data_IF_545660325000
#
_entry.id   IF_545660325000
#
_cell.length_a   1.000
_cell.length_b   1.000
_cell.length_c   1.000
_cell.angle_alpha   90.00
_cell.angle_beta   90.00
_cell.angle_gamma   90.00
#
_symmetry.space_group_name_H-M   'P 1'
#
loop_
_entity.id
_entity.type
_entity.pdbx_description
1 polymer ?
#
# COMPACT_ATOMS: atom_id res chain seq x y z
N UNK A 1 -40.15 -10.15 4.51
CA UNK A 1 -39.05 -8.98 4.61
C UNK A 1 -37.88 -9.47 4.63
N UNK A 2 -37.92 -11.39 5.32
CA UNK A 2 -36.50 -11.92 5.69
C UNK A 2 -35.79 -12.30 4.22
N UNK A 3 -36.18 -12.51 2.81
CA UNK A 3 -35.46 -12.48 2.09
C UNK A 3 -34.75 -11.78 1.06
N UNK A 4 -34.81 -10.26 1.01
CA UNK A 4 -34.24 -9.19 0.84
C UNK A 4 -32.78 -9.15 1.65
N UNK A 5 -33.19 -9.25 3.57
CA UNK A 5 -32.20 -8.90 4.21
C UNK A 5 -31.28 -10.45 4.01
N UNK A 6 -31.32 -11.66 3.69
CA UNK A 6 -30.63 -12.91 3.36
C UNK A 6 -30.06 -12.49 1.97
N UNK A 7 -30.81 -12.16 1.08
CA UNK A 7 -30.08 -11.78 0.19
C UNK A 7 -28.91 -10.74 -0.10
N UNK A 8 -28.82 -9.66 0.88
CA UNK A 8 -28.37 -8.85 0.87
C UNK A 8 -27.01 -9.11 1.38
N UNK A 9 -27.21 -10.15 2.69
CA UNK A 9 -25.84 -10.64 3.67
C UNK A 9 -25.43 -11.47 2.72
N UNK A 10 -25.67 -12.74 2.14
CA UNK A 10 -25.71 -13.56 0.78
C UNK A 10 -24.69 -12.91 0.17
N UNK A 11 -24.76 -11.65 -1.02
CA UNK A 11 -24.49 -11.30 -1.53
C UNK A 11 -22.68 -10.45 -1.05
N UNK A 12 -22.90 -9.84 -0.18
CA UNK A 12 -21.46 -9.37 0.43
C UNK A 12 -21.14 -10.25 0.64
N UNK A 13 -21.32 -11.51 1.27
CA UNK A 13 -20.67 -12.75 1.61
C UNK A 13 -19.61 -13.16 0.28
N UNK A 14 -20.60 -13.26 -0.56
CA UNK A 14 -20.34 -14.01 -2.15
C UNK A 14 -18.99 -12.99 -2.82
N UNK A 15 -19.40 -11.77 -3.03
CA UNK A 15 -18.50 -10.64 -4.02
C UNK A 15 -17.52 -10.20 -3.08
N UNK A 16 -18.13 -9.99 -2.08
CA UNK A 16 -16.98 -9.18 -0.62
C UNK A 16 -15.94 -10.03 -0.48
N UNK A 17 -15.80 -11.54 -0.95
CA UNK A 17 -15.12 -12.60 -0.43
C UNK A 17 -15.17 -12.69 1.57
N UNK A 18 -16.34 -12.18 2.20
CA UNK A 18 -16.48 -12.20 3.65
C UNK A 18 -17.18 -13.13 4.24
N UNK A 19 -17.14 -13.39 5.40
CA UNK A 19 -17.86 -14.22 6.02
C UNK A 19 -19.28 -13.21 6.93
N UNK A 20 -20.68 -12.89 6.69
CA UNK A 20 -21.64 -12.44 7.06
C UNK A 20 -22.27 -13.73 7.85
N UNK A 21 -23.22 -13.41 8.75
CA UNK A 21 -24.44 -14.14 9.14
C UNK A 21 -26.07 -13.57 7.74
N UNK A 22 -26.52 -14.46 7.37
CA UNK A 22 -27.84 -14.02 6.25
C UNK A 22 -28.17 -13.98 7.04
N UNK A 23 -28.21 -13.90 8.51
CA UNK A 23 -29.80 -12.71 9.53
C UNK A 23 -29.24 -11.53 10.11
N UNK A 24 -28.44 -11.10 9.69
CA UNK A 24 -27.61 -9.62 9.87
C UNK A 24 -28.27 -8.79 9.70
N UNK A 25 -29.07 -7.56 10.51
CA UNK A 25 -29.69 -6.71 10.44
C UNK A 25 -28.61 -5.81 10.43
N UNK A 26 -27.31 -5.44 10.53
CA UNK A 26 -26.62 -4.46 10.82
C UNK A 26 -26.17 -3.84 9.37
N UNK A 27 -25.80 -2.51 9.91
CA UNK A 27 -25.24 -1.91 8.61
C UNK A 27 -25.75 -1.97 6.80
N UNK A 28 -27.13 -2.38 6.98
CA UNK A 28 -27.48 -2.59 5.80
C UNK A 28 -27.22 -1.37 4.61
N UNK A 29 -27.85 -0.22 4.77
CA UNK A 29 -27.12 1.03 3.91
C UNK A 29 -25.92 0.59 3.49
N UNK A 30 -25.07 0.50 4.22
CA UNK A 30 -23.07 0.33 4.19
C UNK A 30 -23.25 -0.89 2.73
N UNK A 31 -23.74 -1.63 3.58
CA UNK A 31 -23.58 -3.26 2.34
C UNK A 31 -24.38 -2.99 0.59
N UNK A 32 -25.40 -2.22 1.39
CA UNK A 32 -26.07 -1.84 -0.21
C UNK A 32 -24.97 -0.55 -1.09
N UNK A 33 -24.94 -0.19 -0.61
CA UNK A 33 -23.47 1.09 -1.14
C UNK A 33 -22.31 0.30 -1.56
N UNK A 34 -21.92 -0.71 -0.55
CA UNK A 34 -21.03 -1.51 -1.06
C UNK A 34 -21.02 -2.65 -2.57
N UNK A 35 -22.25 -2.99 -2.26
CA UNK A 35 -22.55 -3.97 -3.80
C UNK A 35 -22.93 -2.86 -4.55
N UNK A 36 -23.45 -1.81 -4.48
CA UNK A 36 -23.55 -0.59 -5.72
C UNK A 36 -22.57 -0.13 -6.56
N UNK A 37 -21.53 0.30 -5.42
CA UNK A 37 -20.17 0.57 -5.96
C UNK A 37 -19.33 -0.77 -6.77
N UNK A 38 -19.68 -1.64 -6.28
CA UNK A 38 -19.05 -3.24 -6.88
C UNK A 38 -19.38 -3.13 -8.03
N UNK A 39 -20.90 -3.03 -8.06
CA UNK A 39 -21.47 -3.03 -9.41
C UNK A 39 -21.20 -2.18 -10.53
N UNK A 40 -21.12 -1.18 -10.06
CA UNK A 40 -20.03 0.21 -11.28
C UNK A 40 -18.82 -0.08 -11.64
N UNK A 41 -18.25 -0.78 -10.77
CA UNK A 41 -16.55 -1.01 -10.79
C UNK A 41 -16.27 -1.97 -11.36
N UNK A 42 -16.58 -3.17 -11.44
CA UNK A 42 -16.27 -4.61 -11.89
C UNK A 42 -16.51 -4.60 -13.27
N UNK A 43 -17.65 -3.83 -14.45
CA UNK A 43 -17.51 -4.35 -15.88
C UNK A 43 -16.20 -3.19 -16.36
N UNK A 44 -15.96 -2.05 -15.48
CA UNK A 44 -14.80 -1.24 -16.22
C UNK A 44 -13.13 -2.11 -15.67
N UNK A 45 -13.43 -2.34 -14.54
CA UNK A 45 -12.50 -3.58 -14.30
C UNK A 45 -11.61 -4.93 -14.86
N UNK A 46 -13.20 -5.38 -15.14
CA UNK A 46 -13.10 -6.93 -16.06
C UNK A 46 -12.12 -6.37 -17.58
N UNK A 47 -12.33 -5.66 -18.06
CA UNK A 47 -11.70 -5.09 -19.48
C UNK A 47 -10.08 -4.62 -19.09
N UNK A 48 -10.17 -3.36 -17.86
CA UNK A 48 -8.82 -2.51 -17.94
C UNK A 48 -8.14 -3.32 -16.55
N UNK A 49 -8.56 -4.07 -15.75
CA UNK A 49 -7.35 -4.66 -14.78
C UNK A 49 -8.12 -3.84 -13.59
N UNK A 50 -6.53 -3.70 -12.63
CA UNK A 50 -6.06 -2.30 -11.59
C UNK A 50 -4.32 -2.38 -12.08
N UNK A 51 -4.09 -1.60 -11.68
CA UNK A 51 -2.78 -1.07 -10.96
C UNK A 51 -1.92 -1.92 -10.26
N UNK A 52 -0.99 -2.36 -9.92
CA UNK A 52 -0.08 -2.74 -8.40
C UNK A 52 -0.60 -1.55 -7.73
N UNK A 53 -0.68 -2.62 -6.32
CA UNK A 53 -0.85 -2.01 -4.96
C UNK A 53 0.32 -1.12 -4.65
N UNK A 54 1.52 -1.99 -4.72
CA UNK A 54 2.92 -1.35 -3.76
C UNK A 54 3.14 -0.07 -4.93
N UNK A 55 3.69 0.04 -5.88
CA UNK A 55 3.82 1.81 -6.76
C UNK A 55 2.74 2.64 -6.12
N UNK A 56 1.41 2.69 -6.09
CA UNK A 56 0.51 3.44 -5.28
C UNK A 56 0.73 3.76 -4.05
N UNK A 57 1.03 2.67 -2.97
CA UNK A 57 1.33 2.58 -1.82
C UNK A 57 2.52 3.49 -1.40
N UNK A 58 3.59 3.52 -1.86
CA UNK A 58 4.62 4.13 -1.94
C UNK A 58 4.34 5.97 -2.21
N UNK A 59 3.98 5.84 -3.55
CA UNK A 59 3.21 7.25 -3.75
C UNK A 59 3.01 7.99 -2.76
N UNK A 60 1.74 7.30 -2.20
CA UNK A 60 0.59 7.82 -1.26
C UNK A 60 1.51 8.02 -0.06
N UNK A 61 2.10 7.32 0.65
CA UNK A 61 3.05 7.42 1.69
C UNK A 61 4.10 8.68 1.22
N UNK A 62 4.37 8.90 0.68
CA UNK A 62 5.53 10.06 0.13
C UNK A 62 4.54 11.22 -0.05
N UNK A 63 3.35 11.35 -0.83
CA UNK A 63 2.29 12.22 -0.88
C UNK A 63 1.82 12.93 0.55
N UNK A 64 1.44 11.40 1.22
CA UNK A 64 1.04 12.34 2.66
C UNK A 64 1.63 12.47 3.62
N UNK A 65 3.11 12.26 3.37
CA UNK A 65 4.24 11.91 4.27
C UNK A 65 3.69 11.50 5.32
N UNK A 66 3.46 10.08 5.13
CA UNK A 66 3.67 9.06 6.03
C UNK A 66 4.35 8.47 6.41
N UNK A 67 5.07 7.73 8.24
CA UNK A 67 6.01 6.87 7.64
C UNK A 67 6.14 5.91 6.66
N UNK A 68 7.58 5.24 6.17
CA UNK A 68 7.34 4.74 4.84
C UNK A 68 6.94 3.18 5.20
N UNK A 69 6.14 2.34 4.67
CA UNK A 69 5.54 1.22 5.14
C UNK A 69 4.47 0.91 5.73
N UNK A 70 3.79 2.25 6.77
CA UNK A 70 2.67 2.23 7.46
C UNK A 70 1.77 1.68 6.40
N UNK A 71 1.45 2.30 5.48
CA UNK A 71 -0.02 2.28 4.63
C UNK A 71 -0.03 0.65 3.85
N UNK A 72 1.35 0.31 3.91
CA UNK A 72 1.59 -0.81 3.52
C UNK A 72 0.89 -1.84 4.56
N UNK A 73 1.30 -1.64 5.32
CA UNK A 73 1.31 -2.59 6.63
C UNK A 73 -0.51 -2.92 6.95
N UNK A 74 -0.85 -1.58 6.89
CA UNK A 74 -2.48 -1.55 7.23
C UNK A 74 -2.93 -2.17 5.51
N UNK A 75 -2.79 -2.14 4.76
CA UNK A 75 -3.60 -2.47 3.83
C UNK A 75 -3.20 -3.55 3.58
N UNK A 76 -2.44 -4.45 4.07
CA UNK A 76 -2.08 -5.89 4.24
C UNK A 76 -2.99 -6.28 5.71
N UNK A 77 -3.09 -5.63 6.33
CA UNK A 77 -4.17 -6.11 7.99
C UNK A 77 -5.58 -6.20 6.83
N UNK A 78 -5.87 -5.23 6.54
CA UNK A 78 -7.01 -4.40 6.01
C UNK A 78 -7.78 -5.30 5.17
N UNK A 79 -7.46 -6.25 4.05
CA UNK A 79 -7.54 -6.68 2.88
C UNK A 79 -6.79 -8.02 2.25
N UNK A 80 -5.39 -8.12 2.70
CA UNK A 80 -4.48 -8.89 2.03
C UNK A 80 -4.08 -8.58 0.49
N UNK A 81 -4.49 -6.84 0.92
CA UNK A 81 -3.78 -6.62 -0.63
C UNK A 81 -5.13 -6.63 -1.84
N UNK A 82 -6.28 -7.19 -1.68
CA UNK A 82 -7.37 -7.35 -1.97
C UNK A 82 -8.19 -6.50 -2.80
N UNK A 83 -8.26 -5.67 -3.91
CA UNK A 83 -9.28 -4.95 -4.81
C UNK A 83 -10.32 -4.87 -4.15
N UNK A 84 -10.93 -5.88 -4.81
CA UNK A 84 -12.73 -5.45 -4.38
C UNK A 84 -13.47 -6.53 -3.01
N UNK A 85 -12.17 -6.05 -1.81
CA UNK A 85 -12.49 -6.67 -0.95
C UNK A 85 -14.22 -6.07 -0.27
N UNK A 86 -15.23 -6.93 0.02
CA UNK A 86 -16.62 -5.83 0.66
C UNK A 86 -16.11 -6.33 2.55
N UNK A 87 -16.78 -5.95 4.08
CA UNK A 87 -16.21 -6.18 5.29
C UNK A 87 -17.95 -6.56 5.68
N UNK A 88 -17.90 -7.47 6.57
CA UNK A 88 -18.84 -7.85 6.69
C UNK A 88 -20.31 -6.30 7.66
N UNK A 89 -19.51 -5.10 7.88
CA UNK A 89 -19.83 -3.72 8.06
C UNK A 89 -20.37 -3.29 6.88
N UNK A 90 -19.63 -3.60 5.05
CA UNK A 90 -19.97 -2.95 4.17
C UNK A 90 -18.39 -1.60 3.73
N UNK A 91 -17.44 -1.92 4.53
CA UNK A 91 -16.31 -1.60 4.50
C UNK A 91 -15.84 -1.60 2.91
N UNK A 92 -15.19 -1.30 2.39
CA UNK A 92 -14.57 -1.54 0.86
C UNK A 92 -13.09 -1.11 0.45
N UNK A 93 -12.81 -1.71 -0.86
CA UNK A 93 -11.43 -1.63 -0.93
C UNK A 93 -10.07 -2.00 -0.28
N UNK A 94 -9.04 -2.01 -0.73
CA UNK A 94 -8.00 -2.52 -0.32
C UNK A 94 -7.17 -2.01 0.91
N UNK A 95 -7.92 -0.68 1.11
CA UNK A 95 -8.03 0.19 2.38
C UNK A 95 -9.62 0.05 3.43
N UNK A 96 -10.60 -0.77 3.05
CA UNK A 96 -11.53 -0.76 4.10
C UNK A 96 -12.34 -0.25 3.99
N UNK A 97 -11.98 1.56 3.30
CA UNK A 97 -13.04 2.47 4.26
C UNK A 97 -14.68 2.30 4.02
N UNK A 98 -15.23 2.88 5.31
CA UNK A 98 -16.61 2.59 5.15
C UNK A 98 -17.27 4.00 4.42
N UNK A 99 -18.19 3.80 3.50
CA UNK A 99 -19.25 4.92 2.59
C UNK A 99 -19.17 6.16 2.95
N UNK A 100 -19.30 6.16 4.55
CA UNK A 100 -18.91 7.48 4.96
C UNK A 100 -17.63 8.17 4.62
N UNK A 101 -17.16 7.50 5.33
CA UNK A 101 -15.27 7.62 5.04
C UNK A 101 -14.84 8.03 3.90
N UNK A 102 -15.16 7.31 2.61
CA UNK A 102 -14.77 7.53 1.72
C UNK A 102 -15.03 8.54 0.69
N UNK A 103 -16.21 8.94 1.26
CA UNK A 103 -17.24 10.31 0.92
C UNK A 103 -16.35 11.67 1.33
N UNK A 104 -15.93 11.68 2.46
CA UNK A 104 -15.28 12.08 3.08
C UNK A 104 -13.56 12.56 2.84
N UNK A 105 -13.17 11.65 2.47
CA UNK A 105 -11.56 11.24 1.72
C UNK A 105 -11.64 11.66 0.41
N UNK A 106 -12.82 12.03 -0.15
CA UNK A 106 -13.12 12.33 -1.52
C UNK A 106 -12.91 11.18 -2.76
N UNK A 107 -13.08 9.73 -2.25
CA UNK A 107 -13.03 8.65 -2.88
C UNK A 107 -14.19 8.15 -3.69
N UNK A 108 -14.44 8.59 -5.08
CA UNK A 108 -15.85 7.98 -5.79
C UNK A 108 -16.22 6.60 -5.99
N UNK A 109 -14.87 6.07 -6.40
CA UNK A 109 -15.02 4.60 -6.28
C UNK A 109 -13.78 3.88 -5.48
N UNK A 110 -14.19 3.25 -4.24
CA UNK A 110 -13.44 2.55 -3.21
C UNK A 110 -12.51 1.17 -4.10
N UNK A 111 -13.12 0.84 -5.06
CA UNK A 111 -12.44 -0.39 -5.65
C UNK A 111 -11.32 -0.17 -7.09
N UNK A 112 -11.34 1.30 -6.99
CA UNK A 112 -10.20 2.15 -7.72
C UNK A 112 -9.35 1.89 -7.09
N UNK A 113 -7.93 1.22 -7.03
CA UNK A 113 -6.97 1.24 -7.00
C UNK A 113 -6.37 2.45 -6.19
N UNK A 114 -6.51 3.47 -7.66
CA UNK A 114 -5.87 4.61 -7.15
C UNK A 114 -6.53 5.42 -6.32
N UNK A 115 -7.40 5.54 -5.88
CA UNK A 115 -8.41 6.19 -5.37
C UNK A 115 -8.21 5.72 -4.43
N UNK A 116 -8.50 4.66 -3.72
CA UNK A 116 -8.81 3.79 -2.70
C UNK A 116 -7.15 4.04 -1.58
N UNK A 117 -5.88 3.62 -2.44
CA UNK A 117 -4.97 4.01 -1.96
C UNK A 117 -5.16 5.43 -0.93
N UNK A 118 -4.97 6.86 -2.24
CA UNK A 118 -4.79 7.93 -1.88
C UNK A 118 -5.90 8.44 -0.80
N UNK A 119 -6.94 8.34 -0.57
CA UNK A 119 -7.99 8.39 -0.02
C UNK A 119 -7.65 7.56 1.38
N UNK A 120 -7.09 6.04 1.61
CA UNK A 120 -6.95 5.37 2.95
C UNK A 120 -5.40 6.16 3.62
N UNK A 121 -4.62 6.93 2.29
CA UNK A 121 -3.37 7.66 3.07
C UNK A 121 -3.60 8.90 3.83
N UNK A 122 -4.40 9.33 2.96
CA UNK A 122 -5.38 10.93 3.55
C UNK A 122 -5.92 10.93 4.76
N UNK A 123 -6.52 9.42 5.04
CA UNK A 123 -7.50 9.49 6.17
C UNK A 123 -6.38 9.27 7.42
N UNK A 124 -5.46 8.21 7.49
CA UNK A 124 -4.39 7.69 8.18
C UNK A 124 -3.68 8.90 8.35
N UNK A 125 -3.21 9.87 7.43
CA UNK A 125 -1.83 11.21 7.71
C UNK A 125 -3.47 12.34 8.78
N UNK A 126 -4.76 12.21 8.81
CA UNK A 126 -5.23 12.75 9.26
C UNK A 126 -5.55 12.60 10.83
N UNK A 127 -5.26 11.07 10.83
CA UNK A 127 -5.40 10.04 12.51
C UNK A 127 -3.97 10.37 12.76
N UNK A 128 -2.70 10.86 12.14
CA UNK A 128 -1.40 10.75 12.67
C UNK A 128 -1.43 12.00 13.41
N UNK A 129 -1.73 13.59 12.25
CA UNK A 129 -1.92 14.50 12.97
C UNK A 129 -2.84 14.80 14.31
N UNK A 130 -3.97 13.81 14.20
CA UNK A 130 -5.15 13.97 15.54
C UNK A 130 -4.34 13.59 16.57
N UNK A 131 -4.19 12.52 16.58
CA UNK A 131 -3.72 12.20 18.06
C UNK A 131 -2.33 12.24 18.16
N UNK A 132 -0.72 12.70 17.44
CA UNK A 132 0.54 12.25 17.44
C UNK A 132 0.90 11.38 18.08
N UNK A 133 0.25 10.04 17.75
CA UNK A 133 0.76 8.75 18.37
C UNK A 133 -0.02 7.74 17.76
N UNK A 134 1.35 6.91 16.98
CA UNK A 134 0.89 5.77 15.89
C UNK A 134 0.09 5.36 16.65
N UNK A 135 0.57 4.03 17.67
CA UNK A 135 -0.93 3.14 18.03
C UNK A 135 -2.13 3.99 18.05
N UNK A 136 -2.41 5.24 18.29
CA UNK A 136 -4.09 5.82 18.41
C UNK A 136 -4.48 6.31 17.37
N UNK A 137 -3.12 6.40 16.14
CA UNK A 137 -3.89 6.98 14.92
C UNK A 137 -4.20 5.56 14.58
N UNK A 138 -3.51 4.38 14.31
CA UNK A 138 -3.92 3.04 13.76
C UNK A 138 -5.97 2.52 14.61
N UNK A 139 -5.49 3.01 15.74
CA UNK A 139 -6.97 2.58 16.89
C UNK A 139 -7.94 3.35 15.75
N UNK A 140 -8.07 4.42 15.37
CA UNK A 140 -9.03 5.57 15.16
C UNK A 140 -8.61 5.55 13.32
N UNK A 141 -8.02 5.04 12.93
CA UNK A 141 -8.42 4.29 11.61
C UNK A 141 -9.35 3.12 11.42
N UNK A 142 -9.53 2.41 12.55
CA UNK A 142 -10.13 0.79 12.51
C UNK A 142 -11.48 1.11 13.17
N UNK A 143 -11.71 1.85 14.63
CA UNK A 143 -12.89 1.85 15.53
C UNK A 143 -13.72 3.01 15.37
N UNK A 144 -12.60 4.11 14.42
CA UNK A 144 -13.01 5.61 13.96
C UNK A 144 -12.37 6.13 15.39
N UNK A 145 -12.12 8.06 14.93
CA UNK A 145 -11.43 8.26 16.34
C UNK A 145 -12.33 9.58 17.15
N UNK A 146 -13.80 8.74 17.17
CA UNK A 146 -14.53 9.40 18.12
C UNK A 146 -14.56 8.48 19.35
N UNK A 147 -13.94 7.15 18.55
CA UNK A 147 -13.87 6.04 20.07
C UNK A 147 -12.40 6.37 21.04
N UNK A 148 -11.24 6.83 20.21
CA UNK A 148 -10.35 6.93 20.66
C UNK A 148 -10.40 8.00 21.56
N UNK A 149 -10.63 7.86 23.03
CA UNK A 149 -10.24 9.34 23.40
C UNK A 149 -9.29 8.86 24.74
N UNK A 150 -8.17 9.38 23.84
CA UNK A 150 -6.81 9.67 23.91
C UNK A 150 -6.28 7.93 24.73
N UNK A 151 -6.78 6.93 24.41
CA UNK A 151 -6.30 5.45 24.57
C UNK A 151 -7.02 4.82 23.03
N UNK A 152 -6.35 3.28 23.11
CA UNK A 152 -6.67 2.65 22.25
C UNK A 152 -8.15 2.24 23.21
N UNK A 153 -9.23 1.87 22.19
CA UNK A 153 -10.60 0.96 22.72
C UNK A 153 -10.65 0.02 23.36
N UNK A 154 -10.80 -1.10 24.62
CA UNK A 154 -11.00 -2.03 25.14
C UNK A 154 -12.04 -2.72 24.18
N UNK A 155 -12.40 -3.23 23.38
CA UNK A 155 -13.61 -3.90 22.80
C UNK A 155 -12.73 -5.16 22.21
N UNK A 156 -11.35 -5.21 22.33
CA UNK A 156 -10.77 -6.58 21.93
C UNK A 156 -10.37 -6.81 20.38
N UNK A 157 -11.33 -6.03 20.12
CA UNK A 157 -11.23 -5.63 18.38
C UNK A 157 -9.83 -4.97 18.23
N UNK A 158 -10.04 -3.66 18.65
CA UNK A 158 -9.64 -2.89 18.26
C UNK A 158 -7.40 -2.94 18.59
N UNK A 159 -7.76 -3.44 19.99
CA UNK A 159 -6.36 -3.79 20.43
C UNK A 159 -5.50 -4.96 19.68
N UNK A 160 -6.47 -6.19 19.42
CA UNK A 160 -5.88 -7.04 18.02
C UNK A 160 -5.20 -6.37 16.82
N UNK A 161 -6.41 -5.27 16.34
CA UNK A 161 -5.62 -4.74 15.15
C UNK A 161 -4.66 -3.74 15.24
N UNK A 162 -5.33 -2.85 16.50
CA UNK A 162 -3.28 -2.42 16.19
C UNK A 162 -2.21 -3.05 16.63
N UNK A 163 -2.01 -4.36 17.17
CA UNK A 163 -1.07 -5.10 17.25
C UNK A 163 -0.83 -5.62 15.75
N UNK A 164 -1.89 -6.44 15.30
CA UNK A 164 -1.71 -6.84 14.00
C UNK A 164 -1.17 -5.69 13.16
N UNK A 165 -1.49 -4.44 13.05
CA UNK A 165 -0.48 -3.68 11.95
C UNK A 165 0.48 -3.43 12.39
N UNK A 166 0.93 -2.62 13.74
CA UNK A 166 2.27 -2.96 14.46
C UNK A 166 3.54 -4.24 13.78
N UNK A 167 2.63 -5.31 14.23
CA UNK A 167 3.73 -6.24 13.61
C UNK A 167 3.76 -6.30 12.31
N UNK A 168 2.79 -5.88 11.40
CA UNK A 168 2.98 -5.60 9.86
C UNK A 168 4.00 -4.45 8.93
N UNK A 169 4.12 -3.51 10.48
CA UNK A 169 4.58 -2.62 9.67
C UNK A 169 6.22 -2.86 10.54
N UNK A 170 6.25 -3.21 11.55
CA UNK A 170 7.97 -3.82 11.72
C UNK A 170 8.76 -4.65 10.57
N UNK A 171 7.74 -5.95 9.41
CA UNK A 171 8.09 -5.94 8.15
C UNK A 171 8.12 -5.63 7.26
N UNK A 172 7.53 -4.46 6.98
CA UNK A 172 7.43 -3.43 6.01
C UNK A 172 7.67 -2.43 5.80
N UNK A 173 8.49 -1.70 6.90
CA UNK A 173 9.59 -0.47 7.00
C UNK A 173 10.63 -0.93 6.90
N UNK A 174 11.04 -0.03 5.56
CA UNK A 174 12.37 0.03 4.75
C UNK A 174 13.38 -0.07 5.95
N UNK A 175 15.17 -0.96 6.41
CA UNK A 175 15.44 -0.73 7.29
C UNK A 175 15.89 1.20 7.08
N UNK A 176 16.65 1.39 8.02
CA UNK A 176 17.16 3.03 8.02
C UNK A 176 18.10 2.99 7.24
N UNK A 177 18.12 3.85 6.23
CA UNK A 177 18.73 4.17 4.86
C UNK A 177 20.19 4.22 5.81
N UNK A 178 21.17 3.29 5.14
CA UNK A 178 22.42 3.66 5.75
C UNK A 178 22.94 4.79 4.76
N UNK A 179 23.28 5.72 5.40
CA UNK A 179 23.90 7.53 5.07
C UNK A 179 25.46 6.75 4.66
N UNK A 180 25.41 5.94 3.51
CA UNK A 180 26.68 5.97 2.67
C UNK A 180 27.16 7.25 3.09
N UNK A 181 28.13 7.24 4.05
CA UNK A 181 29.13 8.54 3.92
C UNK A 181 29.77 8.54 2.89
N UNK A 182 29.91 9.61 1.79
CA UNK A 182 31.02 9.34 -0.31
C UNK A 182 32.02 9.04 1.25
N UNK A 183 33.16 7.80 0.40
CA UNK A 183 34.31 7.68 0.92
C UNK A 183 34.94 8.83 0.82
N UNK A 184 35.50 9.33 1.43
CA UNK A 184 36.84 10.38 1.55
C UNK A 184 37.61 10.20 0.32
N UNK A 185 37.77 11.17 -0.47
CA UNK A 185 38.22 11.21 -2.57
C UNK A 185 39.39 10.25 -2.23
N UNK A 186 40.13 9.32 -2.56
CA UNK A 186 41.27 8.91 -2.37
C UNK A 186 42.24 9.71 -2.60
N UNK A 187 43.57 9.70 -1.33
CA UNK A 187 44.50 10.67 -1.25
C UNK A 187 45.10 10.88 -2.11
N UNK A 188 45.37 11.55 -2.77
CA UNK A 188 46.11 11.78 -4.52
C UNK A 188 47.73 10.51 -4.22
N UNK A 189 47.82 10.01 -4.89
CA UNK A 189 49.22 9.16 -4.77
C UNK A 189 50.19 10.52 -4.99
N UNK A 190 51.43 10.36 -4.38
CA UNK A 190 52.59 11.27 -4.69
C UNK A 190 52.80 10.65 -6.06
N UNK A 191 52.92 12.00 -7.08
CA UNK A 191 53.48 12.14 -8.04
C UNK A 191 54.82 11.80 -7.83
N UNK A 192 55.70 10.58 -8.11
CA UNK A 192 56.96 10.37 -8.39
C UNK A 192 57.38 11.51 -9.59
N UNK A 193 58.73 12.35 -9.01
CA UNK A 193 58.98 12.94 -9.94
C UNK A 193 60.11 12.36 -11.35
N UNK A 194 59.59 12.03 -12.01
CA UNK A 194 60.43 11.72 -13.02
C UNK A 194 61.27 12.55 -13.41
N UNK A 195 62.83 12.70 -13.38
CA UNK A 195 63.94 13.24 -13.91
C UNK A 195 64.36 12.58 -15.31
N UNK A 196 64.16 13.96 -16.00
CA UNK A 196 64.17 13.31 -17.89
C UNK A 196 65.88 13.69 -17.86
N UNK A 197 66.89 12.95 -18.51
CA UNK A 197 68.08 14.26 -18.90
C UNK A 197 67.54 14.50 -19.89
N UNK A 198 68.34 15.60 -20.45
CA UNK A 198 68.61 16.67 -22.00
C UNK A 198 69.65 15.61 -22.93
N UNK A 199 69.27 15.12 -24.03
CA UNK A 199 69.92 15.03 -24.90
C UNK A 199 69.18 15.77 -26.12
N UNK A 200 70.57 16.62 -26.43
CA UNK A 200 70.37 17.04 -28.20
C UNK A 200 71.32 16.57 -29.17
N UNK A 201 70.35 17.12 -30.24
CA UNK A 201 70.30 16.20 -31.12
C UNK A 201 69.50 16.31 -32.57
N UNK A 202 69.95 17.46 -33.26
CA UNK A 202 69.19 18.04 -34.66
C UNK A 202 69.13 16.78 -35.65
N UNK A 203 67.99 16.44 -36.17
CA UNK A 203 67.63 16.51 -37.84
C UNK A 203 66.60 16.40 -38.35
N UNK A 204 65.91 17.11 -39.37
CA UNK A 204 65.48 17.05 -40.43
C UNK A 204 63.67 16.49 -40.81
N UNK A 205 63.07 17.02 -41.29
CA UNK A 205 62.19 17.23 -42.15
C UNK A 205 61.45 16.12 -43.25
N UNK A 206 59.93 16.33 -43.09
CA UNK A 206 58.88 16.25 -44.31
C UNK A 206 58.39 14.45 -44.20
N UNK A 207 57.62 14.35 -44.53
CA UNK A 207 56.51 13.93 -44.11
C UNK A 207 56.09 12.45 -45.42
N UNK A 208 54.72 11.22 -45.00
CA UNK A 208 54.32 10.46 -45.49
C UNK A 208 53.20 9.58 -45.23
N UNK A 209 52.03 9.77 -46.18
CA UNK A 209 50.88 9.34 -46.11
C UNK A 209 50.44 8.30 -45.92
N UNK A 210 49.32 8.20 -45.00
CA UNK A 210 48.06 7.12 -45.50
C UNK A 210 47.86 5.36 -44.93
N UNK A 211 46.63 5.14 -44.92
CA UNK A 211 46.17 3.43 -45.33
C UNK A 211 46.32 2.86 -43.93
N UNK A 212 45.32 1.78 -44.03
CA UNK A 212 44.20 1.81 -44.14
C UNK A 212 43.51 0.39 -43.44
N UNK A 213 42.04 0.67 -42.84
CA UNK A 213 41.61 -0.93 -42.32
C UNK A 213 41.74 -1.78 -41.71
N UNK A 214 41.18 -3.06 -41.12
CA UNK A 214 39.77 -3.26 -41.22
C UNK A 214 39.03 -3.99 -40.23
N UNK A 215 37.39 -3.57 -40.33
CA UNK A 215 36.68 -4.37 -40.23
C UNK A 215 37.10 -5.71 -39.28
N UNK A 216 36.29 -6.51 -37.88
CA UNK A 216 34.48 -6.40 -38.39
C UNK A 216 33.99 -6.60 -36.67
N UNK A 217 32.48 -6.56 -36.89
CA UNK A 217 31.14 -6.78 -36.08
C UNK A 217 31.31 -8.21 -36.14
N UNK A 218 30.49 -8.71 -35.13
CA UNK A 218 29.06 -9.63 -35.08
C UNK A 218 28.63 -9.72 -33.52
N UNK A 219 27.25 -9.56 -33.73
CA UNK A 219 26.90 -9.80 -32.12
C UNK A 219 26.22 -11.32 -32.24
N UNK A 220 25.59 -11.95 -31.75
CA UNK A 220 24.77 -12.69 -31.18
C UNK A 220 24.32 -12.98 -29.78
N UNK A 221 22.78 -13.33 -29.49
CA UNK A 221 21.89 -12.83 -28.63
C UNK A 221 21.80 -14.64 -28.71
N UNK A 222 20.84 -14.84 -27.10
CA UNK A 222 20.50 -16.31 -26.25
C UNK A 222 20.79 -16.50 -25.10
N UNK A 223 20.18 -16.96 -23.88
CA UNK A 223 18.85 -17.02 -23.52
C UNK A 223 18.81 -17.15 -22.28
N UNK A 224 17.61 -17.08 -21.37
CA UNK A 224 16.84 -17.84 -20.12
C UNK A 224 16.55 -18.71 -20.20
N UNK A 225 16.34 -19.73 -19.07
CA UNK A 225 15.73 -20.99 -18.91
C UNK A 225 14.40 -20.20 -16.96
N UNK A 226 13.70 -20.98 -16.98
CA UNK A 226 12.18 -20.85 -16.46
C UNK A 226 12.14 -21.56 -15.03
N UNK A 227 11.49 -21.07 -14.09
CA UNK A 227 10.63 -21.86 -12.90
C UNK A 227 10.90 -23.04 -12.04
N UNK A 228 10.43 -22.90 -11.20
CA UNK A 228 9.89 -24.18 -9.70
C UNK A 228 9.13 -23.77 -8.51
N UNK A 229 8.51 -24.11 -8.54
CA UNK A 229 7.09 -24.05 -7.63
C UNK A 229 7.08 -24.73 -6.33
N UNK A 230 6.10 -23.76 -5.41
CA UNK A 230 6.01 -24.73 -4.07
C UNK A 230 4.66 -24.28 -3.20
N UNK A 231 3.74 -25.75 -2.76
CA UNK A 231 2.14 -25.59 -2.76
C UNK A 231 1.97 -24.72 -1.17
N UNK A 232 0.37 -24.66 -1.17
CA UNK A 232 -0.17 -24.26 -0.31
C UNK A 232 -1.13 -25.02 0.46
N UNK A 233 -0.40 -24.25 2.19
CA UNK A 233 -1.45 -24.64 3.11
C UNK A 233 -2.73 -24.23 3.55
N UNK A 234 -3.99 -24.95 3.97
CA UNK A 234 -4.98 -24.51 4.30
C UNK A 234 -5.65 -24.21 5.67
N UNK A 235 -6.80 -23.09 5.88
CA UNK A 235 -7.08 -22.70 6.58
C UNK A 235 -8.42 -23.06 7.93
N UNK A 236 -7.86 -22.97 9.14
CA UNK A 236 -8.60 -23.42 10.09
C UNK A 236 -9.74 -22.42 10.50
N UNK A 237 -11.55 -23.48 11.06
CA UNK A 237 -12.11 -22.17 10.86
C UNK A 237 -12.15 -22.40 11.83
N UNK A 238 -12.97 -21.23 12.86
CA UNK A 238 -13.72 -20.29 13.90
C UNK A 238 -14.65 -19.68 14.01
N UNK A 239 -15.64 -19.91 14.76
CA UNK A 239 -16.88 -20.02 15.04
C UNK A 239 -17.25 -18.48 15.57
N UNK A 240 -18.57 -17.89 15.67
CA UNK A 240 -18.60 -16.34 16.23
C UNK A 240 -18.30 -15.74 17.31
N UNK A 241 -18.33 -14.31 17.38
CA UNK A 241 -18.50 -13.87 18.65
C UNK A 241 -19.42 -12.55 18.20
N UNK A 242 -19.97 -12.30 19.76
CA UNK A 242 -21.29 -11.29 20.08
C UNK A 242 -20.87 -10.13 20.53
N UNK A 243 -21.44 -9.32 19.89
CA UNK A 243 -22.46 -7.81 19.80
C UNK A 243 -21.22 -6.83 20.44
N UNK A 244 -20.79 -5.60 20.25
CA UNK A 244 -21.07 -4.10 20.44
C UNK A 244 -21.68 -3.35 19.47
N UNK A 245 -22.45 -2.40 20.30
CA UNK A 245 -23.42 -1.68 19.33
C UNK A 245 -22.97 -0.30 18.36
N UNK A 246 -23.57 0.13 17.02
CA UNK A 246 -22.95 1.25 17.19
C UNK A 246 -23.63 2.61 17.49
N UNK A 247 -23.14 3.93 17.83
CA UNK A 247 -23.56 4.62 18.68
C UNK A 247 -24.03 5.69 17.16
N UNK A 248 -25.51 6.48 17.10
CA UNK A 248 -25.19 7.57 16.39
C UNK A 248 -24.48 8.86 16.05
N UNK A 249 -24.59 9.65 15.22
CA UNK A 249 -23.94 11.28 15.66
C UNK A 249 -24.95 11.78 16.05
N UNK A 250 -24.39 12.64 17.05
CA UNK A 250 -25.36 13.77 17.57
C UNK A 250 -25.23 15.21 16.93
N UNK A 251 -26.35 15.77 16.80
CA UNK A 251 -26.53 17.10 16.37
C UNK A 251 -25.48 17.91 16.91
N UNK A 252 -24.95 19.09 16.14
CA UNK A 252 -24.21 20.41 16.41
C UNK A 252 -25.17 21.14 16.67
N UNK A 253 -25.36 22.26 17.72
CA UNK A 253 -26.34 23.31 18.30
C UNK A 253 -25.33 24.48 17.67
N UNK A 254 -26.78 24.97 16.66
CA UNK A 254 -26.59 26.49 15.74
C UNK A 254 -25.46 27.66 16.68
N UNK A 255 -25.57 28.47 15.84
CA UNK A 255 -25.20 29.95 16.47
C UNK A 255 -25.32 30.88 15.23
#
# INVERSE_FOLDING_TARGET
MLAPLVLLNLAVAFFGGTVVSPLSPFFLEAKVHALGAYARHRPGCLVVGHPDLEPLIDAAERRHHLPRGLLQALVEVESEKRVHRISAAGAMGPGQLMPGTARLMDVEDPFDSTQAIDGSARYLAEQLRRFDSLPLAIAAYNAGPGNVNGRVPRNGETEYYVAKVLRAYGRTRPPPERVVRPSPPPAAAPVAAVLRPAASGTAVVRPARASAALRTDTAAKRAVPARGTTPRAAPVKRAPKRRAQAAAPGKLPAR
#
